data_IF_764087094655
#
_entry.id   IF_764087094655
#
_cell.length_a   1.000
_cell.length_b   1.000
_cell.length_c   1.000
_cell.angle_alpha   90.00
_cell.angle_beta   90.00
_cell.angle_gamma   90.00
#
_symmetry.space_group_name_H-M   'P 1'
#
loop_
_entity.id
_entity.type
_entity.pdbx_description
1 polymer ?
#
# COMPACT_ATOMS: atom_id res chain seq x y z
N UNK A 1 17.31 5.01 7.13
CA UNK A 1 16.68 5.14 5.79
C UNK A 1 15.81 6.23 5.97
N UNK A 2 15.93 6.68 4.08
CA UNK A 2 15.13 8.10 3.64
C UNK A 2 13.68 8.04 3.63
N UNK A 3 12.51 8.53 3.91
CA UNK A 3 11.49 8.09 3.66
C UNK A 3 11.49 7.49 2.55
N UNK A 4 12.15 8.53 1.29
CA UNK A 4 11.83 8.04 0.07
C UNK A 4 12.36 6.24 -0.10
N UNK A 5 13.20 5.25 0.78
CA UNK A 5 13.08 4.48 0.54
C UNK A 5 12.35 3.49 1.35
N UNK A 6 10.89 4.16 2.27
CA UNK A 6 10.22 3.83 2.82
C UNK A 6 8.92 3.56 1.79
N UNK A 7 8.79 4.71 0.94
CA UNK A 7 7.91 4.89 -0.41
C UNK A 7 8.41 3.98 -1.45
N UNK A 8 9.36 3.58 -1.11
CA UNK A 8 9.57 2.81 -2.17
C UNK A 8 9.68 1.39 -2.70
N UNK A 9 9.72 1.13 -0.86
CA UNK A 9 9.44 -0.30 -0.46
C UNK A 9 8.20 -0.35 -0.14
N UNK A 10 7.16 0.58 -0.24
CA UNK A 10 5.96 0.26 -0.07
C UNK A 10 5.62 -0.12 -1.29
N UNK A 11 6.16 0.59 -2.31
CA UNK A 11 5.64 0.55 -3.91
C UNK A 11 5.87 -0.99 -4.50
N UNK A 12 7.06 -1.38 -3.92
CA UNK A 12 7.46 -2.72 -4.53
C UNK A 12 6.51 -3.82 -3.94
N UNK A 13 5.96 -3.54 -2.36
CA UNK A 13 4.90 -4.75 -1.75
C UNK A 13 3.64 -4.40 -2.85
N UNK A 14 3.52 -3.26 -3.01
CA UNK A 14 2.36 -3.23 -4.27
C UNK A 14 2.25 -3.84 -5.16
N UNK A 15 3.56 -3.94 -6.01
CA UNK A 15 3.89 -4.66 -7.24
C UNK A 15 3.49 -5.79 -6.87
N UNK A 16 4.36 -6.18 -5.97
CA UNK A 16 4.10 -7.83 -5.48
C UNK A 16 2.79 -8.57 -5.40
N UNK A 17 1.66 -7.39 -4.70
CA UNK A 17 0.17 -7.86 -4.33
C UNK A 17 -0.40 -7.94 -5.43
N UNK A 18 -0.12 -6.96 -6.21
CA UNK A 18 -0.49 -6.64 -8.16
C UNK A 18 -0.85 -8.34 -8.69
N UNK A 19 0.64 -8.02 -8.97
CA UNK A 19 0.95 -9.82 -9.54
C UNK A 19 0.77 -10.95 -8.73
N UNK A 20 0.72 -10.99 -7.31
CA UNK A 20 -0.20 -12.32 -6.79
C UNK A 20 -1.99 -12.08 -6.87
N UNK A 21 -2.41 -10.95 -6.65
CA UNK A 21 -3.84 -11.05 -7.16
C UNK A 21 -3.86 -10.94 -8.31
N UNK A 22 -3.62 -10.65 -9.37
CA UNK A 22 -3.73 -10.94 -10.75
C UNK A 22 -3.75 -12.70 -11.03
N UNK A 23 -2.84 -12.96 -10.64
CA UNK A 23 -2.52 -14.62 -10.54
C UNK A 23 -3.40 -15.42 -10.04
N UNK A 24 -3.96 -14.92 -8.86
CA UNK A 24 -5.07 -15.64 -8.01
C UNK A 24 -6.74 -15.51 -9.15
N UNK A 25 -6.58 -14.16 -9.83
CA UNK A 25 -7.61 -14.40 -10.18
C UNK A 25 -7.98 -14.51 -11.40
N UNK A 26 -6.72 -14.97 -12.32
CA UNK A 26 -6.55 -15.74 -13.76
C UNK A 26 -7.04 -17.04 -13.66
N UNK A 27 -6.16 -17.63 -12.22
CA UNK A 27 -6.63 -18.88 -11.80
C UNK A 27 -7.80 -19.11 -11.08
N UNK A 28 -8.30 -19.01 -11.04
CA UNK A 28 -10.02 -18.64 -10.30
C UNK A 28 -10.57 -18.56 -11.30
N UNK A 29 -10.23 -17.45 -12.50
CA UNK A 29 -11.19 -17.92 -13.68
C UNK A 29 -11.20 -18.86 -14.91
N UNK A 30 -9.65 -19.37 -14.88
CA UNK A 30 -9.25 -20.69 -15.58
C UNK A 30 -10.13 -22.16 -14.84
N UNK A 31 -10.06 -22.20 -13.26
CA UNK A 31 -10.88 -23.00 -12.75
C UNK A 31 -12.45 -23.35 -13.19
N UNK A 32 -13.15 -21.98 -12.85
CA UNK A 32 -14.46 -21.81 -12.84
C UNK A 32 -14.97 -20.26 -13.53
N UNK A 33 -15.10 -20.40 -14.81
CA UNK A 33 -15.36 -19.02 -15.34
C UNK A 33 -16.82 -18.36 -15.39
N UNK A 34 -17.56 -18.54 -14.51
CA UNK A 34 -18.51 -17.62 -14.02
C UNK A 34 -18.52 -17.22 -12.73
N UNK A 35 -17.44 -17.43 -12.16
CA UNK A 35 -16.93 -16.73 -10.70
C UNK A 35 -16.53 -15.34 -10.37
N UNK A 36 -15.81 -15.07 -11.80
CA UNK A 36 -15.22 -13.89 -11.44
C UNK A 36 -15.73 -13.20 -12.83
N UNK A 37 -16.63 -11.92 -12.14
CA UNK A 37 -17.51 -11.31 -13.12
C UNK A 37 -16.34 -9.63 -13.58
N UNK A 38 -15.46 -9.77 -13.13
CA UNK A 38 -14.15 -8.32 -13.54
C UNK A 38 -13.03 -9.40 -13.67
N UNK A 39 -12.16 -8.54 -14.39
CA UNK A 39 -11.16 -8.60 -15.29
C UNK A 39 -10.02 -9.48 -14.33
N UNK A 40 -9.33 -10.07 -14.53
CA UNK A 40 -7.56 -10.56 -13.53
C UNK A 40 -7.02 -9.07 -13.19
N UNK A 41 -6.87 -8.50 -13.75
CA UNK A 41 -5.72 -6.65 -14.43
C UNK A 41 -6.35 -6.10 -13.07
N UNK A 42 -8.00 -5.86 -12.11
CA UNK A 42 -8.79 -5.18 -11.76
C UNK A 42 -8.60 -5.43 -9.94
N UNK A 43 -8.55 -7.42 -9.97
CA UNK A 43 -7.83 -8.15 -8.54
C UNK A 43 -6.51 -7.73 -8.31
N UNK A 44 -5.84 -7.59 -9.10
CA UNK A 44 -4.33 -7.11 -8.66
C UNK A 44 -4.44 -5.81 -8.66
N UNK A 45 -4.95 -4.59 -9.59
CA UNK A 45 -4.86 -3.48 -8.85
C UNK A 45 -5.95 -3.06 -7.64
N UNK A 46 -6.37 -3.87 -7.18
CA UNK A 46 -7.72 -3.29 -5.69
C UNK A 46 -6.20 -4.02 -5.14
N UNK A 47 -5.68 -5.58 -4.81
CA UNK A 47 -4.83 -6.02 -4.31
C UNK A 47 -3.33 -4.88 -3.88
N UNK A 48 -3.02 -4.40 -4.44
CA UNK A 48 -1.94 -3.24 -4.66
C UNK A 48 -2.43 -1.94 -4.01
N UNK A 49 -3.94 -1.51 -4.18
CA UNK A 49 -4.38 -0.04 -3.81
C UNK A 49 -4.57 -0.44 -1.75
N UNK A 50 -4.64 -1.48 -1.87
CA UNK A 50 -5.41 -1.93 -0.01
C UNK A 50 -3.97 -2.25 0.89
N UNK A 51 -3.27 -2.54 -0.63
CA UNK A 51 -1.95 -2.48 0.15
C UNK A 51 -0.78 -1.41 0.09
N UNK A 52 -0.89 -0.59 -0.55
CA UNK A 52 -0.25 0.53 -0.88
C UNK A 52 -0.87 1.90 -0.22
N UNK A 53 -2.23 2.36 -0.10
CA UNK A 53 -3.13 3.15 0.44
C UNK A 53 -3.20 3.12 1.48
N UNK A 54 -3.07 2.50 2.51
CA UNK A 54 -3.15 2.84 4.33
C UNK A 54 -1.83 2.68 4.54
N UNK A 55 -0.91 1.83 4.24
CA UNK A 55 0.75 2.23 4.27
C UNK A 55 1.19 3.69 4.40
N UNK A 56 1.25 4.29 2.76
CA UNK A 56 1.59 5.60 2.77
C UNK A 56 0.90 6.28 3.51
N UNK A 57 -0.52 6.17 3.99
CA UNK A 57 -1.57 7.08 4.65
C UNK A 57 -0.83 7.06 6.31
N UNK A 58 -0.35 5.96 6.64
CA UNK A 58 0.54 6.01 7.68
C UNK A 58 1.95 6.52 7.97
N UNK A 59 2.34 6.19 6.91
CA UNK A 59 3.83 7.09 6.25
C UNK A 59 3.92 8.46 6.88
N UNK A 60 2.57 9.36 6.03
CA UNK A 60 2.20 10.83 6.00
C UNK A 60 1.78 10.84 7.43
N UNK A 61 1.04 10.44 8.28
CA UNK A 61 0.52 11.17 9.93
C UNK A 61 2.15 10.95 10.41
N UNK A 62 3.24 9.83 10.07
CA UNK A 62 3.98 9.83 11.16
C UNK A 62 5.10 10.90 10.49
N UNK A 63 5.15 11.27 8.97
CA UNK A 63 5.99 12.11 8.91
C UNK A 63 5.80 13.58 9.06
N UNK A 64 4.45 13.86 9.41
CA UNK A 64 4.27 15.40 9.98
C UNK A 64 4.07 14.76 11.30
N UNK A 65 3.53 14.09 12.04
CA UNK A 65 3.33 13.76 13.27
C UNK A 65 4.45 14.55 14.48
N UNK A 66 5.88 13.85 13.84
CA UNK A 66 7.13 13.57 14.08
C UNK A 66 7.54 14.92 14.59
N UNK A 67 7.38 16.06 13.79
CA UNK A 67 7.86 17.38 13.76
C UNK A 67 7.26 18.38 14.43
N UNK A 68 6.07 17.86 14.17
CA UNK A 68 4.53 18.63 15.24
C UNK A 68 4.79 18.02 17.08
N UNK A 69 5.06 16.87 16.66
CA UNK A 69 5.49 16.54 18.12
C UNK A 69 6.97 16.94 18.92
N UNK A 70 7.87 17.30 18.03
CA UNK A 70 9.32 17.86 18.67
C UNK A 70 8.93 19.07 18.99
N UNK A 71 8.37 20.04 17.83
CA UNK A 71 7.95 21.22 17.91
C UNK A 71 7.26 21.72 19.45
N UNK A 72 6.30 20.62 19.84
CA UNK A 72 5.80 20.98 20.99
C UNK A 72 6.46 20.79 22.33
N UNK A 73 6.99 19.27 22.16
CA UNK A 73 8.27 18.97 22.94
C UNK A 73 8.93 20.38 23.04
N UNK A 74 9.48 20.92 22.34
CA UNK A 74 10.84 21.76 22.53
C UNK A 74 10.24 22.74 23.25
N UNK A 75 8.97 23.46 22.76
CA UNK A 75 7.96 24.29 23.55
C UNK A 75 7.85 24.69 24.79
N UNK A 76 7.68 23.11 25.17
CA UNK A 76 7.65 23.12 26.56
C UNK A 76 8.64 22.91 27.68
N UNK A 77 10.27 22.76 26.87
CA UNK A 77 11.24 22.73 27.48
C UNK A 77 11.76 24.66 27.47
N UNK A 78 11.54 25.19 26.88
CA UNK A 78 11.86 26.90 26.70
C UNK A 78 10.76 27.61 27.16
#
# INVERSE_FOLDING_TARGET
MSITNLMLTVLVIGALYFIAGQRVAFALRSNDAGKLHSLPHYHGAWAALTSVLPALIVLLILSIGKDLLFQFMARDYF
#
